data_IF_945778029343
#
_entry.id   IF_945778029343
#
_cell.length_a   1.000
_cell.length_b   1.000
_cell.length_c   1.000
_cell.angle_alpha   90.00
_cell.angle_beta   90.00
_cell.angle_gamma   90.00
#
_symmetry.space_group_name_H-M   'P 1'
#
loop_
_entity.id
_entity.type
_entity.pdbx_description
1 polymer ?
#
# COMPACT_ATOMS: atom_id res chain seq x y z
N UNK A 1 11.37 -20.62 47.81
CA UNK A 1 12.75 -21.32 47.28
C UNK A 1 12.39 -20.44 45.32
N UNK A 2 13.66 -19.56 44.90
CA UNK A 2 13.29 -19.26 43.59
C UNK A 2 13.60 -20.61 42.15
N UNK A 3 13.00 -20.67 41.19
CA UNK A 3 13.29 -20.99 40.58
C UNK A 3 13.48 -20.10 39.25
N UNK A 4 14.34 -19.08 38.11
CA UNK A 4 14.06 -18.49 37.42
C UNK A 4 13.81 -18.80 36.14
N UNK A 5 13.53 -17.75 35.04
CA UNK A 5 14.42 -17.48 33.64
C UNK A 5 12.98 -18.67 32.77
N UNK A 6 12.57 -17.83 31.44
CA UNK A 6 12.76 -16.75 30.57
C UNK A 6 11.88 -16.49 30.33
N UNK A 7 11.96 -14.66 30.20
CA UNK A 7 11.18 -13.79 29.21
C UNK A 7 11.76 -14.25 27.86
N UNK A 8 10.64 -14.94 27.35
CA UNK A 8 10.08 -14.78 25.80
C UNK A 8 9.55 -12.90 25.07
N UNK A 9 10.77 -12.32 25.33
CA UNK A 9 10.44 -11.45 24.76
C UNK A 9 10.69 -12.05 22.98
N UNK A 10 9.74 -12.26 22.27
CA UNK A 10 9.70 -12.53 20.62
C UNK A 10 10.11 -11.44 20.09
N UNK A 11 11.69 -11.40 20.42
CA UNK A 11 12.43 -10.37 19.47
C UNK A 11 11.96 -10.69 17.66
N UNK A 12 10.61 -10.23 17.44
CA UNK A 12 10.40 -10.22 15.76
C UNK A 12 11.07 -9.52 15.37
N UNK A 13 12.52 -9.96 14.91
CA UNK A 13 13.38 -9.55 13.91
C UNK A 13 12.71 -9.06 12.69
N UNK A 14 12.57 -7.39 12.34
CA UNK A 14 11.76 -7.07 11.28
C UNK A 14 13.35 -7.12 10.21
N UNK A 15 12.89 -8.59 9.55
CA UNK A 15 13.97 -8.55 7.67
C UNK A 15 12.30 -7.79 7.03
N UNK A 16 13.47 -6.55 6.60
CA UNK A 16 12.45 -5.72 5.55
C UNK A 16 11.89 -6.65 4.35
N UNK A 17 11.28 -6.97 3.75
CA UNK A 17 10.32 -7.86 3.04
C UNK A 17 10.76 -6.59 1.81
N UNK A 18 11.81 -6.46 0.58
CA UNK A 18 11.36 -6.06 0.00
C UNK A 18 10.55 -6.40 -1.10
N UNK A 19 9.22 -5.25 -1.33
CA UNK A 19 8.64 -5.78 -2.47
C UNK A 19 8.41 -4.28 -3.22
N UNK A 20 9.66 -3.81 -3.34
CA UNK A 20 10.46 -2.10 -4.17
C UNK A 20 10.88 -3.25 -5.48
N UNK A 21 10.97 -2.41 -6.88
CA UNK A 21 11.24 -2.79 -7.51
C UNK A 21 12.49 -2.20 -7.87
N UNK A 22 13.36 -3.11 -7.27
CA UNK A 22 14.80 -2.41 -6.74
C UNK A 22 15.93 -3.52 -7.97
N UNK A 23 17.30 -2.61 -7.91
CA UNK A 23 17.79 -3.47 -8.82
C UNK A 23 18.23 -4.38 -8.69
N UNK A 24 17.67 -5.65 -8.10
CA UNK A 24 17.79 -6.92 -8.01
C UNK A 24 16.47 -7.60 -8.81
N UNK A 25 15.76 -7.01 -9.27
CA UNK A 25 14.39 -7.71 -9.96
C UNK A 25 13.72 -8.47 -8.93
N UNK A 26 13.44 -9.06 -7.66
CA UNK A 26 12.78 -9.83 -6.88
C UNK A 26 11.65 -9.58 -6.34
N UNK A 27 10.88 -8.37 -6.75
CA UNK A 27 10.02 -8.24 -6.52
C UNK A 27 8.72 -8.44 -7.49
N UNK A 28 7.55 -9.29 -7.08
CA UNK A 28 7.07 -9.98 -7.92
C UNK A 28 6.01 -9.47 -8.33
N UNK A 29 5.42 -7.97 -8.71
CA UNK A 29 4.78 -7.25 -9.43
C UNK A 29 5.14 -6.02 -10.26
N UNK A 30 6.76 -6.17 -10.11
CA UNK A 30 7.62 -5.69 -11.14
C UNK A 30 7.30 -4.74 -12.17
N UNK A 31 7.13 -5.68 -13.50
CA UNK A 31 6.79 -5.52 -14.55
C UNK A 31 5.38 -5.37 -15.31
N UNK A 32 4.57 -6.03 -14.20
CA UNK A 32 3.34 -6.24 -14.20
C UNK A 32 2.33 -6.49 -12.88
N UNK A 33 1.36 -6.02 -12.96
CA UNK A 33 0.34 -6.38 -11.36
C UNK A 33 -0.17 -7.61 -11.48
N UNK A 34 0.50 -8.51 -11.18
CA UNK A 34 0.59 -9.97 -11.17
C UNK A 34 0.16 -10.44 -9.91
N UNK A 35 -0.67 -9.80 -9.13
CA UNK A 35 -1.44 -9.41 -7.51
C UNK A 35 -2.06 -8.21 -7.35
N UNK A 36 -3.36 -7.98 -7.91
CA UNK A 36 -3.91 -7.07 -8.42
C UNK A 36 -4.49 -6.79 -6.69
N UNK A 37 -4.77 -6.02 -5.68
CA UNK A 37 -4.82 -5.61 -4.56
C UNK A 37 -3.63 -4.76 -3.69
N UNK A 38 -4.90 -5.20 -2.12
CA UNK A 38 -3.19 -4.76 -0.95
C UNK A 38 -2.68 -5.82 -0.70
N UNK A 39 -1.50 -5.61 -1.01
CA UNK A 39 -0.67 -7.00 -0.58
C UNK A 39 0.65 -6.93 0.02
N UNK A 40 1.48 -7.70 0.76
CA UNK A 40 2.44 -7.89 1.23
C UNK A 40 3.25 -9.12 1.09
N UNK A 41 4.25 -8.98 0.92
CA UNK A 41 5.79 -10.08 0.67
C UNK A 41 5.52 -10.63 1.98
N UNK A 42 5.40 -12.41 2.35
CA UNK A 42 5.66 -12.81 3.71
C UNK A 42 7.50 -13.01 3.64
N UNK A 43 7.37 -13.18 5.38
CA UNK A 43 9.15 -13.40 5.33
C UNK A 43 9.75 -14.89 4.57
N UNK A 44 8.87 -15.36 3.84
CA UNK A 44 9.58 -17.08 3.13
C UNK A 44 9.25 -16.01 1.05
N UNK A 45 9.29 -15.31 0.98
CA UNK A 45 9.00 -14.46 -0.21
C UNK A 45 7.96 -14.64 -1.14
N UNK A 46 6.48 -15.26 -0.50
CA UNK A 46 5.55 -15.14 -0.39
C UNK A 46 4.25 -13.96 -1.13
N UNK A 47 3.98 -13.69 -2.06
CA UNK A 47 3.35 -12.67 -2.24
C UNK A 47 1.78 -13.14 -1.39
N UNK A 48 1.31 -12.07 -0.45
CA UNK A 48 -0.24 -12.41 0.47
C UNK A 48 -1.03 -11.61 0.43
N UNK A 49 -2.45 -11.37 -0.45
CA UNK A 49 -3.01 -10.67 -0.46
C UNK A 49 -3.63 -10.67 0.75
N UNK A 50 -4.15 -8.90 1.24
CA UNK A 50 -4.62 -9.10 2.22
C UNK A 50 -6.47 -8.52 1.61
N UNK A 51 -6.15 -7.73 0.60
CA UNK A 51 -7.41 -7.43 0.22
C UNK A 51 -7.48 -7.73 -1.18
N UNK A 52 -8.18 -8.34 -2.25
CA UNK A 52 -8.22 -8.40 -3.53
C UNK A 52 -9.03 -7.19 -4.46
N UNK A 53 -7.98 -6.46 -5.43
CA UNK A 53 -8.90 -6.03 -5.89
C UNK A 53 -9.90 -5.80 -6.22
N UNK A 54 -10.85 -6.63 -6.69
CA UNK A 54 -12.17 -6.55 -6.43
C UNK A 54 -13.03 -6.28 -5.74
N UNK A 55 -12.61 -6.03 -4.34
CA UNK A 55 -13.18 -5.43 -3.08
C UNK A 55 -12.76 -3.81 -3.04
N UNK A 56 -11.47 -3.57 -3.47
CA UNK A 56 -11.10 -1.72 -3.66
C UNK A 56 -11.74 -1.31 -4.77
N UNK A 57 -12.40 -0.08 -4.50
CA UNK A 57 -12.46 1.14 -5.24
C UNK A 57 -11.33 2.40 -5.11
N UNK A 58 -10.83 2.67 -6.48
CA UNK A 58 -9.81 2.83 -6.78
C UNK A 58 -10.07 4.68 -7.30
N UNK A 59 -9.98 5.68 -6.86
CA UNK A 59 -10.50 7.14 -7.81
C UNK A 59 -9.44 7.81 -7.69
N UNK A 60 -9.00 8.32 -9.01
CA UNK A 60 -8.08 9.03 -9.41
C UNK A 60 -8.62 10.74 -9.37
N UNK A 61 -7.74 11.72 -8.54
CA UNK A 61 -8.25 13.09 -9.00
C UNK A 61 -7.45 14.10 -9.34
N UNK A 62 -7.61 14.43 -10.55
CA UNK A 62 -6.58 15.34 -11.69
C UNK A 62 -6.68 16.41 -10.98
N UNK A 63 -7.44 16.80 -9.65
CA UNK A 63 -8.11 17.90 -9.57
C UNK A 63 -8.30 18.08 -8.34
N UNK A 64 -7.87 17.86 -6.78
CA UNK A 64 -8.62 17.61 -5.62
C UNK A 64 -9.06 18.82 -5.16
N UNK A 65 -10.34 18.83 -4.97
CA UNK A 65 -11.35 19.42 -4.27
C UNK A 65 -10.78 19.89 -2.74
N UNK A 66 -10.49 18.35 -2.05
CA UNK A 66 -9.72 18.53 -0.82
C UNK A 66 -8.33 17.68 -0.57
N UNK A 67 -7.85 18.06 0.37
CA UNK A 67 -6.02 18.19 0.54
C UNK A 67 -5.29 19.06 -0.08
N UNK A 68 -4.11 19.12 -0.87
CA UNK A 68 -3.13 19.98 -1.29
C UNK A 68 -4.16 20.36 -2.88
N UNK A 69 -5.28 21.88 -2.17
CA UNK A 69 -5.93 22.08 -3.20
C UNK A 69 -5.77 22.56 -4.50
N UNK A 70 -6.12 21.85 -5.28
CA UNK A 70 -5.47 22.01 -7.17
C UNK A 70 -5.04 20.93 -7.34
N UNK A 71 -4.01 20.07 -6.13
CA UNK A 71 -3.21 19.18 -6.65
C UNK A 71 -3.86 17.95 -6.89
N UNK A 72 -3.32 17.01 -8.14
CA UNK A 72 -3.79 15.46 -8.30
C UNK A 72 -3.78 14.44 -7.36
N UNK A 73 -4.33 13.65 -6.78
CA UNK A 73 -4.09 12.67 -5.92
C UNK A 73 -5.37 11.38 -5.91
N UNK A 74 -4.66 10.11 -5.33
CA UNK A 74 -5.58 8.59 -5.51
C UNK A 74 -6.47 8.67 -4.27
N UNK A 75 -7.37 7.99 -4.39
CA UNK A 75 -8.09 7.59 -2.99
C UNK A 75 -8.69 6.00 -3.15
N UNK A 76 -7.89 5.26 -2.47
CA UNK A 76 -8.43 3.72 -2.32
C UNK A 76 -8.97 3.58 -1.72
N UNK A 77 -10.41 2.64 -1.53
CA UNK A 77 -11.30 2.21 -0.66
C UNK A 77 -11.80 0.86 -0.57
N UNK A 78 -12.15 0.43 0.91
CA UNK A 78 -12.68 -1.12 0.89
C UNK A 78 -13.57 -0.82 1.69
N UNK A 79 -14.94 -0.61 2.07
CA UNK A 79 -15.94 -0.70 2.70
C UNK A 79 -17.32 -1.96 3.20
N UNK A 80 -17.22 -2.65 1.74
CA UNK A 80 -18.02 -4.18 1.76
C UNK A 80 -17.00 -5.19 2.18
N UNK A 81 -15.91 -5.61 2.84
CA UNK A 81 -14.90 -6.44 2.66
C UNK A 81 -14.61 -6.93 4.35
N UNK A 82 -14.12 -7.74 4.50
CA UNK A 82 -13.93 -8.37 5.98
C UNK A 82 -12.81 -7.43 6.68
N UNK A 83 -12.03 -6.94 5.87
CA UNK A 83 -11.15 -5.86 6.14
C UNK A 83 -11.69 -4.54 5.60
N UNK A 84 -12.10 -3.24 6.15
CA UNK A 84 -12.30 -2.20 5.64
C UNK A 84 -10.79 -1.28 5.34
N UNK A 85 -10.59 -0.67 4.83
CA UNK A 85 -9.49 0.34 4.59
C UNK A 85 -10.15 1.55 3.88
N UNK A 86 -9.12 2.59 4.26
CA UNK A 86 -9.07 3.74 3.59
C UNK A 86 -7.61 4.41 3.00
N UNK A 87 -7.37 4.77 2.30
CA UNK A 87 -5.95 5.39 1.77
C UNK A 87 -6.33 6.59 0.91
N UNK A 88 -5.02 7.48 1.24
CA UNK A 88 -5.16 8.83 0.28
C UNK A 88 -3.71 8.96 0.12
N UNK A 89 -3.39 9.49 -1.09
CA UNK A 89 -2.39 9.89 -0.98
C UNK A 89 -1.89 11.04 -2.63
N UNK A 90 -0.97 12.02 -2.37
CA UNK A 90 -0.55 12.70 -3.74
C UNK A 90 0.39 12.19 -4.34
N UNK A 91 0.76 10.87 -3.62
CA UNK A 91 2.35 10.89 -4.19
C UNK A 91 1.48 10.23 -5.83
N UNK A 92 1.69 10.61 -7.12
CA UNK A 92 0.59 9.88 -8.22
C UNK A 92 1.84 10.18 -9.00
N UNK A 93 3.46 10.90 -9.10
CA UNK A 93 4.05 10.41 -10.58
C UNK A 93 5.13 9.66 -10.32
N UNK A 94 5.68 9.29 -11.42
CA UNK A 94 6.14 7.89 -11.11
C UNK A 94 7.58 8.35 -10.84
N UNK A 95 7.94 7.18 -9.53
CA UNK A 95 9.52 7.39 -8.95
C UNK A 95 9.22 8.30 -7.71
N UNK A 96 7.86 9.14 -7.50
CA UNK A 96 7.91 10.25 -6.47
C UNK A 96 7.38 9.50 -5.64
N UNK A 97 8.24 10.22 -4.27
CA UNK A 97 7.78 9.65 -2.63
C UNK A 97 7.70 10.47 -2.03
N UNK A 98 6.22 10.03 -1.11
CA UNK A 98 6.05 11.77 0.12
C UNK A 98 5.32 10.65 0.98
N UNK A 99 3.66 11.23 1.05
CA UNK A 99 3.12 10.75 2.39
C UNK A 99 1.69 10.39 1.82
N UNK A 100 1.51 9.47 2.43
CA UNK A 100 -0.36 8.99 2.28
C UNK A 100 -0.34 9.30 3.80
N UNK A 101 -2.20 8.85 3.74
CA UNK A 101 -2.90 8.46 5.31
C UNK A 101 -3.50 7.45 4.89
N UNK A 102 -3.36 6.73 5.79
CA UNK A 102 -4.13 4.89 6.10
C UNK A 102 -4.83 4.60 7.05
N UNK A 103 -6.03 4.58 6.69
CA UNK A 103 -7.04 4.05 7.68
C UNK A 103 -7.22 2.66 7.74
N UNK A 104 -7.12 1.49 8.97
CA UNK A 104 -7.86 0.25 8.36
C UNK A 104 -8.74 -0.46 9.67
N UNK A 105 -9.64 -1.17 9.12
CA UNK A 105 -10.75 -1.17 10.09
C UNK A 105 -11.26 -0.38 11.26
N UNK A 106 -11.67 1.00 10.59
CA UNK A 106 -12.20 1.96 11.22
C UNK A 106 -11.16 2.51 12.40
N UNK A 107 -10.12 1.87 12.35
CA UNK A 107 -8.73 2.19 13.08
C UNK A 107 -8.38 3.65 13.20
N UNK A 108 -7.34 3.98 14.25
CA UNK A 108 -6.96 5.90 13.76
C UNK A 108 -5.84 5.88 12.35
N UNK A 109 -6.32 6.73 12.01
CA UNK A 109 -5.96 7.01 10.68
C UNK A 109 -3.87 7.33 11.07
N UNK A 110 -2.98 6.71 10.46
CA UNK A 110 -1.92 6.52 10.24
C UNK A 110 -1.42 7.41 9.03
N UNK A 111 0.07 7.96 9.31
CA UNK A 111 1.10 8.62 8.46
C UNK A 111 1.63 7.49 7.73
N UNK A 112 2.18 7.42 6.34
CA UNK A 112 2.81 6.17 5.84
C UNK A 112 3.61 7.14 4.77
N UNK A 113 4.89 6.60 4.53
CA UNK A 113 5.50 6.71 3.65
C UNK A 113 5.04 6.19 2.01
N UNK A 114 5.19 6.70 1.35
CA UNK A 114 4.46 6.27 -0.81
C UNK A 114 5.77 6.32 -1.29
N UNK A 115 5.71 5.44 -2.10
CA UNK A 115 6.34 5.51 -3.07
C UNK A 115 5.43 5.30 -4.39
N UNK A 116 5.45 5.68 -5.57
CA UNK A 116 4.85 5.49 -6.71
C UNK A 116 5.35 4.85 -7.90
N UNK A 117 5.46 3.25 -7.90
CA UNK A 117 6.12 2.65 -8.77
C UNK A 117 5.49 2.64 -10.21
N UNK A 118 3.99 3.23 -10.26
CA UNK A 118 3.26 3.44 -11.59
C UNK A 118 2.42 4.05 -11.21
N UNK A 119 2.35 4.68 -12.34
CA UNK A 119 1.28 6.47 -12.06
C UNK A 119 0.24 6.01 -13.66
N UNK A 120 -1.07 5.29 -12.92
CA UNK A 120 -1.81 5.22 -13.79
C UNK A 120 -2.77 6.72 -13.36
N UNK A 121 -3.60 7.22 -14.81
CA UNK A 121 -4.43 8.45 -14.83
C UNK A 121 -5.58 8.34 -15.64
N UNK A 122 -5.88 7.48 -16.27
CA UNK A 122 -7.21 7.15 -17.05
C UNK A 122 -8.35 5.76 -16.22
N UNK A 123 -9.76 5.78 -16.27
CA UNK A 123 -10.49 4.94 -15.82
C UNK A 123 -9.32 3.39 -16.90
N UNK A 124 -9.29 2.33 -15.94
CA UNK A 124 -8.57 1.35 -16.09
C UNK A 124 -6.76 1.34 -16.49
N UNK A 125 -6.52 2.37 -16.17
CA UNK A 125 -5.26 2.14 -15.96
C UNK A 125 -5.02 1.44 -14.27
N UNK A 126 -3.61 0.94 -14.92
CA UNK A 126 -2.90 0.21 -13.67
C UNK A 126 -2.35 1.21 -12.58
N UNK A 127 -2.60 1.89 -11.04
CA UNK A 127 -1.33 1.96 -10.25
C UNK A 127 -0.76 1.60 -9.65
N UNK A 128 0.27 1.47 -8.86
CA UNK A 128 1.44 0.84 -8.53
C UNK A 128 1.58 1.50 -6.81
N UNK A 129 1.82 1.51 -5.52
CA UNK A 129 2.60 2.26 -4.43
C UNK A 129 2.77 1.25 -3.61
N UNK A 130 4.13 1.21 -3.29
CA UNK A 130 4.52 0.79 -1.74
C UNK A 130 4.32 2.30 -1.04
N UNK A 131 3.88 1.33 -0.10
CA UNK A 131 3.18 2.20 1.43
C UNK A 131 4.31 1.25 2.84
N UNK A 132 5.14 2.38 3.58
CA UNK A 132 5.75 1.76 4.63
C UNK A 132 5.50 2.30 5.77
N UNK A 133 5.65 1.60 6.68
CA UNK A 133 4.98 2.17 7.94
C UNK A 133 5.57 1.46 8.84
N UNK A 134 6.88 2.07 9.63
CA UNK A 134 7.90 1.56 10.32
C UNK A 134 8.53 0.75 9.54
N UNK A 135 8.94 -0.33 9.80
CA UNK A 135 9.53 -1.20 9.03
C UNK A 135 8.49 -2.43 8.68
N UNK A 136 7.49 -2.03 8.41
CA UNK A 136 6.37 -3.07 7.18
C UNK A 136 6.35 -2.47 6.04
N UNK A 137 6.49 -2.84 4.91
CA UNK A 137 5.88 -2.59 4.23
C UNK A 137 4.74 -3.62 3.44
N UNK A 138 3.83 -3.03 2.49
CA UNK A 138 3.00 -3.28 1.42
C UNK A 138 2.93 -2.76 0.53
N UNK A 139 1.49 -3.31 -0.38
CA UNK A 139 1.83 -2.60 -1.86
C UNK A 139 0.55 -2.51 -2.27
N UNK A 140 -0.13 -1.50 -2.78
CA UNK A 140 -1.28 -0.98 -3.56
C UNK A 140 -0.84 -1.38 -5.16
N UNK A 141 -1.55 -2.29 -6.23
CA UNK A 141 -1.10 -2.75 -6.85
C UNK A 141 -2.93 -2.88 -7.77
N UNK A 142 -3.50 -1.40 -8.05
CA UNK A 142 -4.83 -1.17 -8.67
C UNK A 142 -5.30 -0.89 -9.56
N UNK A 143 -6.53 -0.75 -10.23
CA UNK A 143 -6.91 -0.58 -11.53
C UNK A 143 -7.92 0.80 -10.97
N UNK A 144 -7.89 1.92 -11.70
CA UNK A 144 -8.53 3.63 -11.84
C UNK A 144 -9.68 3.22 -12.29
N UNK A 145 -10.80 2.90 -11.26
CA UNK A 145 -12.19 2.86 -11.24
C UNK A 145 -13.32 3.85 -12.13
N UNK A 146 -12.48 5.44 -11.25
CA UNK A 146 -13.20 6.58 -11.51
C UNK A 146 -12.02 7.49 -11.98
N UNK A 147 -12.38 8.40 -12.61
CA UNK A 147 -11.86 9.93 -12.51
C UNK A 147 -12.70 11.16 -12.17
N UNK A 148 -12.41 11.43 -11.30
CA UNK A 148 -13.12 12.50 -10.62
C UNK A 148 -12.31 14.21 -10.54
#
# INVERSE_FOLDING_TARGET
MKVFRNIIVALVLFTSCNNDDDVNNDATNETQCNYQGFSYLDNNNNDQTLIPESELNTQYFPNASNGPYGAPGIEIASYTGSTTLFFTTNVIALNDTGTGLITIDNGTEQTVTVTCQRAGTAVGDEVRLDVVYGSVEVEFCVIIDEVL
#
